data_IF_031045365873
#
_entry.id   IF_031045365873
#
_cell.length_a   1.000
_cell.length_b   1.000
_cell.length_c   1.000
_cell.angle_alpha   90.00
_cell.angle_beta   90.00
_cell.angle_gamma   90.00
#
_symmetry.space_group_name_H-M   'P 1'
#
loop_
_entity.id
_entity.type
_entity.pdbx_description
1 polymer ?
#
# COMPACT_ATOMS: atom_id res chain seq x y z
N UNK A 1 -2.60 -17.12 -9.48
CA UNK A 1 -2.53 -16.05 -8.59
C UNK A 1 -2.67 -14.73 -8.97
N UNK A 2 -3.00 -13.99 -8.55
CA UNK A 2 -3.26 -12.34 -8.53
C UNK A 2 -2.63 -11.34 -7.27
N UNK A 3 -1.71 -10.46 -7.69
CA UNK A 3 -1.08 -9.83 -6.90
C UNK A 3 -1.38 -8.33 -6.17
N UNK A 4 -0.82 -8.47 -4.86
CA UNK A 4 -1.37 -6.58 -4.92
C UNK A 4 -0.80 -5.86 -5.20
N UNK A 5 -1.18 -4.74 -5.24
CA UNK A 5 -0.55 -3.82 -6.48
C UNK A 5 -0.21 -2.39 -5.46
N UNK A 6 1.11 -2.02 -5.84
CA UNK A 6 1.64 -0.36 -5.23
C UNK A 6 1.42 0.25 -6.54
N UNK A 7 0.46 1.33 -6.83
CA UNK A 7 0.69 1.87 -7.75
C UNK A 7 1.76 3.89 -7.79
N UNK A 8 2.68 4.12 -8.26
CA UNK A 8 3.35 4.95 -7.80
C UNK A 8 3.37 6.26 -8.96
N UNK A 9 4.00 7.49 -8.42
CA UNK A 9 3.94 8.81 -9.70
C UNK A 9 3.37 9.86 -8.72
N UNK A 10 3.63 11.46 -9.77
CA UNK A 10 2.77 12.14 -9.27
C UNK A 10 1.20 12.55 -9.42
N UNK A 11 0.92 13.37 -8.40
CA UNK A 11 -0.56 13.78 -8.73
C UNK A 11 -1.18 13.95 -9.86
N UNK A 12 -2.27 13.67 -10.13
CA UNK A 12 -2.56 13.58 -11.36
C UNK A 12 -2.69 12.58 -12.51
N UNK A 13 -1.58 11.88 -12.29
CA UNK A 13 -0.43 10.89 -13.24
C UNK A 13 -1.79 9.48 -13.94
N UNK A 14 -3.48 9.92 -12.78
CA UNK A 14 -4.19 8.69 -13.57
C UNK A 14 -4.09 7.42 -12.51
N UNK A 15 -2.94 7.63 -11.39
CA UNK A 15 -2.84 6.25 -10.60
C UNK A 15 -4.95 5.84 -10.13
N UNK A 16 -5.51 6.69 -9.56
CA UNK A 16 -6.91 5.94 -8.95
C UNK A 16 -7.78 5.96 -10.12
N UNK A 17 -7.93 7.24 -11.03
CA UNK A 17 -8.20 6.36 -12.30
C UNK A 17 -8.59 5.33 -12.84
N UNK A 18 -7.08 4.83 -12.95
CA UNK A 18 -7.19 3.56 -13.49
C UNK A 18 -7.71 2.31 -12.47
N UNK A 19 -7.71 2.21 -11.20
CA UNK A 19 -8.38 0.99 -10.15
C UNK A 19 -9.75 1.40 -10.54
N UNK A 20 -10.99 2.62 -10.25
CA UNK A 20 -11.83 3.01 -11.18
C UNK A 20 -12.21 2.70 -12.43
N UNK A 21 -11.25 2.72 -13.46
CA UNK A 21 -11.91 2.11 -14.54
C UNK A 21 -11.63 0.53 -14.77
N UNK A 22 -10.74 -0.27 -13.89
CA UNK A 22 -11.04 -1.42 -13.57
C UNK A 22 -12.59 -1.98 -12.93
N UNK A 23 -12.60 -1.32 -12.12
CA UNK A 23 -14.08 -1.60 -11.47
C UNK A 23 -15.19 -1.27 -12.39
N UNK A 24 -15.17 -0.57 -13.50
CA UNK A 24 -16.30 -0.15 -14.40
C UNK A 24 -16.22 -1.95 -15.48
N UNK A 25 -14.78 -1.81 -15.50
CA UNK A 25 -14.52 -2.86 -16.88
C UNK A 25 -15.04 -4.60 -16.31
N UNK A 26 -15.22 -4.59 -14.74
CA UNK A 26 -15.05 -5.77 -14.21
C UNK A 26 -16.04 -5.99 -13.29
N UNK A 27 -16.87 -4.94 -13.12
CA UNK A 27 -18.30 -5.06 -12.03
C UNK A 27 -19.40 -6.01 -12.11
N UNK A 28 -19.03 -6.35 -13.77
CA UNK A 28 -20.31 -7.58 -13.97
C UNK A 28 -19.70 -8.62 -14.13
N UNK A 29 -18.29 -8.72 -13.68
CA UNK A 29 -17.66 -10.57 -13.41
C UNK A 29 -17.28 -10.48 -12.14
N UNK A 30 -18.22 -9.82 -11.13
CA UNK A 30 -18.03 -9.53 -9.66
C UNK A 30 -17.27 -9.44 -8.87
N UNK A 31 -16.30 -7.94 -9.65
CA UNK A 31 -15.31 -7.07 -9.19
C UNK A 31 -15.87 -5.96 -8.05
N UNK A 32 -15.92 -5.86 -6.74
CA UNK A 32 -16.39 -4.78 -6.23
C UNK A 32 -14.87 -3.71 -5.64
N UNK A 33 -14.87 -3.00 -5.20
CA UNK A 33 -13.85 -2.13 -4.58
C UNK A 33 -14.26 -1.30 -3.59
N UNK A 34 -13.76 -1.32 -2.75
CA UNK A 34 -13.91 -0.82 -1.07
C UNK A 34 -12.77 0.31 -1.41
N UNK A 35 -13.24 1.57 -1.53
CA UNK A 35 -12.35 2.74 -0.82
C UNK A 35 -11.98 2.85 0.28
N UNK A 36 -10.71 3.27 1.34
CA UNK A 36 -10.55 3.05 2.38
C UNK A 36 -9.50 4.27 2.30
N UNK A 37 -10.03 5.37 3.31
CA UNK A 37 -9.18 6.81 2.90
C UNK A 37 -8.17 6.46 4.65
N UNK A 38 -6.66 7.12 4.22
CA UNK A 38 -5.79 7.08 5.01
C UNK A 38 -5.66 7.00 6.35
N UNK A 39 -6.91 8.04 6.71
CA UNK A 39 -7.36 8.08 8.40
C UNK A 39 -8.11 6.53 8.45
N UNK A 40 -8.29 5.83 7.80
CA UNK A 40 -9.26 4.76 8.62
C UNK A 40 -8.89 3.39 8.27
N UNK A 41 -7.26 3.50 7.92
CA UNK A 41 -6.23 2.33 8.01
C UNK A 41 -6.31 1.12 8.79
N UNK A 42 -6.78 1.86 10.09
CA UNK A 42 -6.76 0.47 11.48
C UNK A 42 -8.05 -0.22 11.31
N UNK A 43 -8.87 0.32 10.07
CA UNK A 43 -9.89 -0.58 10.13
C UNK A 43 -10.19 -1.99 9.25
N UNK A 44 -8.89 -1.64 7.96
CA UNK A 44 -8.65 -3.10 7.49
C UNK A 44 -8.92 -4.14 8.01
N UNK A 45 -8.33 -4.86 8.56
CA UNK A 45 -8.49 -6.18 9.10
C UNK A 45 -10.46 -6.38 9.21
N UNK A 46 -10.85 -5.62 10.05
CA UNK A 46 -12.10 -5.86 9.83
C UNK A 46 -13.21 -5.69 9.06
N UNK A 47 -12.68 -4.93 8.02
CA UNK A 47 -13.02 -4.84 6.62
C UNK A 47 -13.06 -6.06 5.99
N UNK A 48 -11.82 -6.84 6.10
CA UNK A 48 -11.35 -8.04 4.95
C UNK A 48 -12.43 -9.12 5.70
N UNK A 49 -11.87 -9.17 7.37
CA UNK A 49 -13.38 -10.26 7.57
C UNK A 49 -14.75 -10.13 7.33
N UNK A 50 -15.40 -9.00 7.13
CA UNK A 50 -16.46 -9.03 6.92
C UNK A 50 -17.04 -9.31 5.53
N UNK A 51 -15.84 -9.14 4.34
CA UNK A 51 -16.19 -9.75 3.27
C UNK A 51 -15.24 -11.04 3.09
N UNK A 52 -14.60 -11.68 3.73
CA UNK A 52 -14.51 -13.23 3.82
C UNK A 52 -15.29 -14.03 3.42
N UNK A 53 -15.19 -15.25 2.59
CA UNK A 53 -16.03 -15.80 2.17
C UNK A 53 -17.13 -15.59 1.50
N UNK A 54 -17.06 -14.30 1.09
CA UNK A 54 -18.26 -13.75 -0.18
C UNK A 54 -17.29 -14.31 -1.52
N UNK A 55 -19.16 -14.18 -2.45
CA UNK A 55 -18.28 -15.21 -3.65
C UNK A 55 -17.81 -13.82 -4.97
N UNK A 56 -18.01 -12.28 -4.52
CA UNK A 56 -17.29 -11.55 -4.94
C UNK A 56 -16.09 -11.40 -4.65
N UNK A 57 -15.43 -10.74 -6.09
CA UNK A 57 -13.90 -10.37 -5.86
C UNK A 57 -13.59 -8.41 -5.57
N UNK A 58 -12.99 -8.89 -4.56
CA UNK A 58 -12.75 -7.75 -4.02
C UNK A 58 -11.08 -6.90 -3.90
N UNK A 59 -11.21 -5.42 -4.49
CA UNK A 59 -10.18 -5.02 -4.47
C UNK A 59 -10.63 -3.82 -3.33
N UNK A 60 -9.61 -3.38 -1.58
CA UNK A 60 -9.21 -3.00 -1.06
C UNK A 60 -8.76 -1.86 -1.72
N UNK A 61 -8.58 -0.81 -1.96
CA UNK A 61 -8.33 0.62 -2.65
C UNK A 61 -7.58 1.68 -1.31
N UNK A 62 -6.50 1.80 -1.24
CA UNK A 62 -6.20 2.95 -0.66
C UNK A 62 -5.57 3.80 -1.23
N UNK A 63 -5.84 5.27 -1.55
CA UNK A 63 -5.75 6.40 -2.08
C UNK A 63 -4.66 6.97 -1.46
N UNK A 64 -3.17 7.78 -1.65
CA UNK A 64 -2.33 8.62 -1.07
C UNK A 64 -1.48 8.00 -0.29
N UNK A 65 -0.79 6.93 -0.04
CA UNK A 65 -0.49 6.15 1.02
C UNK A 65 0.97 6.60 1.59
N UNK A 66 1.18 7.54 2.67
CA UNK A 66 2.12 7.68 3.18
C UNK A 66 2.01 7.71 4.66
N UNK A 67 3.17 7.18 5.31
CA UNK A 67 2.84 6.65 6.94
C UNK A 67 4.30 7.85 7.39
N UNK A 68 3.82 7.98 9.04
CA UNK A 68 4.94 9.06 9.97
C UNK A 68 5.36 7.57 10.15
N UNK A 69 6.86 7.56 11.62
CA UNK A 69 7.20 6.64 12.26
C UNK A 69 6.36 6.34 13.44
N UNK A 70 6.15 5.27 13.32
CA UNK A 70 5.07 4.81 14.52
C UNK A 70 3.17 4.32 14.49
N UNK A 71 3.30 4.98 12.78
CA UNK A 71 2.12 5.05 12.67
C UNK A 71 1.10 3.53 12.60
N UNK A 72 0.26 3.76 13.66
CA UNK A 72 -0.34 2.43 13.40
C UNK A 72 -1.67 1.79 12.41
N UNK A 73 -1.46 2.76 11.14
CA UNK A 73 -1.86 2.44 9.67
C UNK A 73 -0.98 1.31 9.25
N UNK A 74 0.12 2.03 9.18
CA UNK A 74 1.18 0.97 9.06
C UNK A 74 1.22 -0.61 9.43
N UNK A 75 1.28 -0.60 10.43
CA UNK A 75 0.78 -1.99 11.09
C UNK A 75 -0.32 -2.71 11.01
N UNK A 76 -1.26 -2.00 10.48
CA UNK A 76 -3.10 -2.71 9.81
C UNK A 76 -2.48 -3.06 8.40
N UNK A 77 -2.18 -2.19 7.57
CA UNK A 77 -1.62 -2.66 6.55
C UNK A 77 -0.83 -3.78 6.46
N UNK A 78 -0.06 -4.13 6.99
CA UNK A 78 1.37 -4.83 7.03
C UNK A 78 0.75 -5.89 7.38
N UNK A 79 -0.36 -5.82 8.34
CA UNK A 79 -1.18 -7.75 8.74
C UNK A 79 -1.51 -8.24 7.63
N UNK A 80 -2.17 -7.21 7.42
CA UNK A 80 -3.16 -7.89 5.96
C UNK A 80 -2.44 -8.12 4.87
N UNK A 81 -1.26 -7.53 4.41
CA UNK A 81 -0.27 -8.00 3.63
C UNK A 81 0.18 -9.32 3.29
N UNK A 82 0.91 -9.27 4.99
CA UNK A 82 1.13 -10.87 5.01
C UNK A 82 0.82 -11.33 5.04
N UNK A 83 -0.77 -11.69 5.25
CA UNK A 83 -1.47 -12.69 6.02
C UNK A 83 -1.37 -12.72 7.02
N UNK A 84 -2.24 -12.70 8.06
CA UNK A 84 -1.88 -13.14 9.56
C UNK A 84 -1.85 -14.19 9.60
N UNK A 85 -2.14 -15.02 10.92
CA UNK A 85 -2.39 -16.27 11.11
C UNK A 85 -3.43 -17.42 10.63
N UNK A 86 -4.58 -16.19 10.30
CA UNK A 86 -5.60 -16.81 9.23
C UNK A 86 -4.78 -16.33 7.80
N UNK A 87 -4.98 -17.22 6.77
CA UNK A 87 -4.19 -16.87 5.46
C UNK A 87 -5.51 -15.59 4.69
N UNK A 88 -4.34 -14.71 4.29
CA UNK A 88 -5.31 -13.35 3.71
C UNK A 88 -6.52 -14.21 2.83
N UNK A 89 -7.79 -13.98 2.95
CA UNK A 89 -8.82 -14.43 1.69
C UNK A 89 -8.34 -14.27 0.53
N UNK A 90 -8.58 -15.36 -0.34
CA UNK A 90 -8.45 -15.40 -1.69
C UNK A 90 -9.26 -14.19 -2.62
N UNK A 91 -10.13 -13.83 -2.15
CA UNK A 91 -11.39 -13.54 -2.80
C UNK A 91 -10.77 -11.35 -2.75
N UNK A 92 -9.79 -11.50 -1.98
CA UNK A 92 -9.27 -10.12 -1.25
C UNK A 92 -7.69 -9.23 -1.97
N UNK A 93 -7.72 -8.71 -2.75
CA UNK A 93 -6.21 -7.72 -3.35
C UNK A 93 -6.53 -6.26 -2.87
N UNK A 94 -5.20 -6.03 -2.36
CA UNK A 94 -4.77 -4.61 -1.76
C UNK A 94 -3.94 -3.63 -2.69
N UNK A 95 -5.06 -2.47 -2.87
CA UNK A 95 -4.52 -2.18 -4.06
C UNK A 95 -3.89 0.20 -3.60
N UNK A 96 -2.90 0.05 -3.86
CA UNK A 96 -2.35 0.95 -3.12
C UNK A 96 -2.00 2.21 -4.18
N UNK A 97 -2.32 3.56 -4.05
CA UNK A 97 -1.23 4.89 -4.61
C UNK A 97 -0.23 5.13 -3.56
N UNK A 98 0.62 5.62 -4.10
CA UNK A 98 1.72 6.85 -3.38
C UNK A 98 2.00 8.04 -4.67
N UNK A 99 1.64 8.94 -3.63
CA UNK A 99 2.55 9.87 -4.43
C UNK A 99 4.31 10.16 -4.21
N UNK A 100 4.58 9.41 -3.38
CA UNK A 100 6.06 9.22 -2.52
C UNK A 100 6.53 8.09 -3.42
N UNK A 101 7.52 7.96 -4.10
CA UNK A 101 9.26 7.01 -4.00
C UNK A 101 8.87 5.96 -3.05
N UNK A 102 9.08 6.26 -1.52
CA UNK A 102 8.97 5.62 -0.02
C UNK A 102 7.94 5.48 0.41
N UNK A 103 7.33 4.69 0.80
CA UNK A 103 5.90 5.29 1.70
C UNK A 103 5.83 5.70 2.94
N UNK A 104 7.44 5.70 3.83
CA UNK A 104 7.37 6.19 4.98
C UNK A 104 8.48 7.25 4.66
N UNK A 105 9.36 8.40 5.37
CA UNK A 105 9.64 9.33 4.99
C UNK A 105 11.40 8.60 5.02
N UNK A 106 12.13 9.53 4.34
CA UNK A 106 13.61 9.43 4.15
C UNK A 106 13.99 10.31 5.19
N UNK A 107 14.39 10.24 6.50
CA UNK A 107 14.89 11.45 7.59
C UNK A 107 16.62 11.06 7.40
N UNK A 108 16.79 12.53 6.50
CA UNK A 108 18.39 12.84 6.14
C UNK A 108 19.47 12.56 7.48
N UNK A 109 19.27 12.60 8.01
CA UNK A 109 19.91 12.22 9.73
C UNK A 109 20.13 10.77 9.84
N UNK A 110 19.39 9.86 9.57
CA UNK A 110 19.57 8.34 9.19
C UNK A 110 21.03 8.06 8.63
N UNK A 111 20.57 8.72 7.44
CA UNK A 111 21.80 8.35 6.40
C UNK A 111 23.23 9.07 7.01
N UNK A 112 23.02 10.12 7.73
CA UNK A 112 24.45 10.85 8.34
C UNK A 112 24.54 10.02 9.85
N UNK A 113 23.98 9.29 10.73
CA UNK A 113 24.56 8.44 11.46
C UNK A 113 24.84 7.47 10.77
N UNK A 114 24.43 6.60 10.02
CA UNK A 114 25.32 5.31 8.99
C UNK A 114 26.53 5.60 9.19
N UNK A 115 27.12 7.20 9.18
CA UNK A 115 29.21 7.14 9.15
C UNK A 115 29.52 7.56 10.54
N UNK A 116 29.00 7.65 11.25
CA UNK A 116 29.40 8.08 12.67
C UNK A 116 28.66 7.89 13.54
N UNK A 117 29.45 6.69 14.39
CA UNK A 117 29.79 6.53 16.04
C UNK A 117 29.46 5.25 16.85
N UNK A 118 30.13 4.34 16.65
CA UNK A 118 29.92 3.06 17.55
C UNK A 118 29.04 3.57 19.42
N UNK A 119 27.68 3.95 19.24
CA UNK A 119 27.29 4.09 20.58
C UNK A 119 25.63 3.54 19.67
N UNK A 120 24.97 2.52 20.56
CA UNK A 120 23.88 1.94 20.44
C UNK A 120 22.81 2.34 19.89
N UNK A 121 22.30 2.92 18.74
CA UNK A 121 21.00 3.42 18.54
C UNK A 121 20.90 2.19 16.95
N UNK A 122 19.48 1.27 17.25
CA UNK A 122 19.88 0.45 15.74
C UNK A 122 19.08 1.51 14.77
N UNK A 123 19.73 1.75 13.84
CA UNK A 123 19.58 2.81 12.25
C UNK A 123 19.03 1.48 11.39
N UNK A 124 19.29 0.14 12.20
CA UNK A 124 18.83 -1.08 10.96
C UNK A 124 17.15 -1.15 11.01
N UNK A 125 17.12 -1.50 12.09
CA UNK A 125 15.21 -1.70 12.07
C UNK A 125 14.11 -0.79 11.40
N UNK A 126 14.37 0.48 11.58
CA UNK A 126 13.36 1.54 10.57
C UNK A 126 13.49 1.30 9.51
N UNK A 127 15.07 0.82 9.04
CA UNK A 127 15.37 0.87 7.46
C UNK A 127 14.99 -0.73 6.62
N UNK A 128 14.78 -1.38 7.88
CA UNK A 128 14.25 -3.00 7.33
C UNK A 128 12.87 -2.94 7.35
N UNK A 129 12.21 -2.27 8.71
CA UNK A 129 10.63 -2.10 8.26
C UNK A 129 10.52 -1.41 6.92
N UNK A 130 10.95 -0.23 6.29
CA UNK A 130 10.20 0.45 5.16
C UNK A 130 10.39 -0.23 3.98
N UNK A 131 11.86 -0.73 4.12
CA UNK A 131 11.52 -2.38 2.96
C UNK A 131 10.66 -3.42 2.86
N UNK A 132 10.33 -4.02 4.51
CA UNK A 132 9.41 -4.77 4.38
C UNK A 132 8.26 -4.80 3.98
N UNK A 133 7.26 -3.57 4.08
CA UNK A 133 6.10 -3.34 3.47
C UNK A 133 6.11 -3.42 1.93
N UNK A 134 6.95 -2.09 1.37
CA UNK A 134 6.58 -2.39 0.24
C UNK A 134 7.11 -3.87 -1.06
N UNK A 135 7.86 -4.53 -0.41
CA UNK A 135 7.78 -6.03 -0.90
C UNK A 135 7.45 -6.78 -1.01
N UNK A 136 5.88 -6.20 0.06
CA UNK A 136 4.75 -7.14 -0.12
C UNK A 136 3.79 -7.07 -0.72
N UNK A 137 4.33 -5.83 -1.99
CA UNK A 137 3.34 -5.82 -2.76
C UNK A 137 3.80 -6.68 -4.02
N UNK A 138 3.29 -7.64 -4.45
CA UNK A 138 3.63 -8.43 -5.73
C UNK A 138 3.70 -7.92 -7.06
N UNK A 139 3.43 -6.71 -7.38
CA UNK A 139 3.06 -5.87 -8.39
C UNK A 139 3.69 -4.30 -8.21
N UNK A 140 4.91 -3.69 -8.66
CA UNK A 140 5.21 -2.28 -8.39
C UNK A 140 4.72 -1.68 -10.20
N UNK A 141 3.67 -0.58 -10.07
CA UNK A 141 3.76 0.04 -11.09
C UNK A 141 4.17 1.72 -11.09
N UNK A 142 4.93 2.03 -11.58
CA UNK A 142 5.47 3.58 -12.13
C UNK A 142 4.75 4.33 -12.76
N UNK A 143 4.05 5.17 -12.49
CA UNK A 143 3.59 6.17 -13.38
C UNK A 143 4.28 7.79 -13.78
N UNK A 144 4.93 7.67 -14.90
CA UNK A 144 5.54 9.20 -15.18
C UNK A 144 4.23 10.02 -15.42
N UNK A 145 4.69 11.19 -15.20
CA UNK A 145 4.49 12.86 -15.46
C UNK A 145 4.10 12.51 -16.44
N UNK A 146 2.72 12.92 -16.71
CA UNK A 146 2.58 13.30 -18.80
C UNK A 146 3.28 14.96 -19.14
N UNK A 147 3.62 14.30 -20.24
CA UNK A 147 4.45 15.29 -21.30
C UNK A 147 2.82 16.20 -21.23
N UNK A 148 3.53 17.89 -20.82
CA UNK A 148 2.60 18.56 -20.89
C UNK A 148 2.69 19.48 -22.80
N UNK A 149 3.51 18.63 -23.16
CA UNK A 149 4.02 19.25 -24.54
C UNK A 149 3.62 18.16 -25.85
N UNK A 150 2.23 17.79 -25.47
CA UNK A 150 1.48 17.00 -26.55
C UNK A 150 0.53 17.34 -27.61
#
# INVERSE_FOLDING_TARGET
>A
PANNVLLTGARGSGKSSLVKALLNAYAGNGLRVIEVEKGDLTDLPDIVELIDGRPERFIIFCDDLSFDSGDARYKALKVVLDGSISAAPENVLIYATSNRRHLMPEYFAENLESKRLGEEIHPGEAIEEKISLSERFGLWISFYPFDQDA
#
